data_IF_625701946417
#
_entry.id   IF_625701946417
#
_cell.length_a   1.000
_cell.length_b   1.000
_cell.length_c   1.000
_cell.angle_alpha   90.00
_cell.angle_beta   90.00
_cell.angle_gamma   90.00
#
_symmetry.space_group_name_H-M   'P 1'
#
loop_
_entity.id
_entity.type
_entity.pdbx_description
1 polymer ?
#
# COMPACT_ATOMS: atom_id res chain seq x y z
N UNK A 1 -39.95 -2.35 -38.26
CA UNK A 1 -38.56 -2.85 -38.67
C UNK A 1 -38.13 -2.99 -37.20
N UNK A 2 -37.85 -4.84 -37.25
CA UNK A 2 -37.38 -5.36 -36.54
C UNK A 2 -35.89 -5.20 -35.75
N UNK A 3 -35.40 -5.19 -34.39
CA UNK A 3 -33.88 -5.06 -34.21
C UNK A 3 -33.20 -6.47 -34.45
N UNK A 4 -31.78 -6.80 -34.81
CA UNK A 4 -31.28 -8.09 -35.15
C UNK A 4 -30.85 -8.45 -33.60
N UNK A 5 -31.07 -9.96 -33.75
CA UNK A 5 -30.87 -10.66 -32.53
C UNK A 5 -29.43 -10.70 -32.69
N UNK A 6 -28.98 -10.76 -31.01
CA UNK A 6 -27.41 -10.87 -31.19
C UNK A 6 -27.26 -12.79 -30.42
N UNK A 7 -26.48 -13.47 -30.92
CA UNK A 7 -25.76 -14.20 -30.83
C UNK A 7 -24.86 -14.90 -29.46
N UNK A 8 -25.73 -15.33 -28.18
CA UNK A 8 -24.98 -15.73 -26.95
C UNK A 8 -23.58 -16.42 -27.49
N UNK A 9 -22.92 -16.29 -26.60
CA UNK A 9 -21.44 -17.39 -26.22
C UNK A 9 -21.40 -17.37 -24.95
N UNK A 10 -21.80 -18.81 -25.16
CA UNK A 10 -21.85 -19.08 -23.96
C UNK A 10 -20.22 -19.72 -23.62
N UNK A 11 -19.47 -19.36 -22.99
CA UNK A 11 -18.39 -19.85 -22.26
C UNK A 11 -17.84 -20.47 -20.71
N UNK A 12 -18.51 -22.10 -21.00
CA UNK A 12 -18.38 -22.25 -19.33
C UNK A 12 -16.68 -22.83 -19.21
N UNK A 13 -15.88 -22.26 -18.49
CA UNK A 13 -14.31 -22.30 -18.38
C UNK A 13 -14.05 -23.14 -16.83
N UNK A 14 -13.98 -23.98 -16.58
CA UNK A 14 -13.31 -24.88 -15.86
C UNK A 14 -12.81 -24.73 -14.76
N UNK A 15 -13.23 -25.16 -13.65
CA UNK A 15 -12.38 -25.01 -12.12
C UNK A 15 -11.19 -25.57 -12.17
N UNK A 16 -10.05 -24.87 -11.80
CA UNK A 16 -8.71 -25.60 -11.58
C UNK A 16 -8.36 -25.42 -9.72
N UNK A 17 -8.99 -26.72 -9.36
CA UNK A 17 -8.26 -27.12 -8.47
C UNK A 17 -6.39 -27.43 -7.79
N UNK A 18 -5.87 -26.42 -7.63
CA UNK A 18 -4.48 -26.48 -6.99
C UNK A 18 -4.02 -26.56 -5.72
N UNK A 19 -3.51 -28.09 -5.51
CA UNK A 19 -3.88 -28.72 -3.81
C UNK A 19 -2.22 -28.16 -4.48
N UNK A 20 -1.61 -27.27 -3.71
CA UNK A 20 -0.18 -26.96 -3.17
C UNK A 20 0.43 -27.27 -1.86
N UNK A 21 0.44 -28.57 -1.10
CA UNK A 21 1.02 -29.20 0.32
C UNK A 21 2.14 -28.39 0.38
N UNK A 22 2.76 -27.69 0.96
CA UNK A 22 4.21 -27.35 1.34
C UNK A 22 4.55 -27.97 3.05
N UNK A 23 5.34 -29.22 3.20
CA UNK A 23 5.39 -29.49 4.20
C UNK A 23 6.26 -28.77 5.18
N UNK A 24 6.39 -28.52 6.33
CA UNK A 24 7.50 -28.16 7.30
C UNK A 24 7.91 -29.00 7.84
N UNK A 25 9.47 -29.35 7.46
CA UNK A 25 10.21 -29.92 8.34
C UNK A 25 10.71 -29.14 9.60
N UNK A 26 10.53 -29.66 10.60
CA UNK A 26 10.82 -29.42 11.70
C UNK A 26 12.01 -29.66 12.20
N UNK A 27 12.93 -29.09 12.01
CA UNK A 27 14.33 -29.64 12.62
C UNK A 27 14.41 -29.42 14.18
N UNK A 28 14.56 -30.89 14.54
CA UNK A 28 15.01 -30.74 15.89
C UNK A 28 16.69 -31.00 16.42
N UNK A 29 17.18 -29.72 16.46
CA UNK A 29 18.86 -30.28 16.83
C UNK A 29 18.71 -29.96 18.07
N UNK A 30 18.92 -31.50 18.40
CA UNK A 30 19.40 -31.32 20.19
C UNK A 30 20.65 -31.52 20.02
N UNK A 31 21.64 -30.35 20.17
CA UNK A 31 22.75 -30.83 21.23
C UNK A 31 22.85 -30.56 22.39
N UNK A 32 23.53 -31.63 23.22
CA UNK A 32 23.87 -31.63 24.43
C UNK A 32 24.92 -31.59 24.46
N UNK A 33 25.26 -30.61 24.97
CA UNK A 33 27.05 -30.20 25.18
C UNK A 33 26.94 -30.67 26.77
N UNK A 34 27.83 -31.61 27.66
CA UNK A 34 27.86 -32.18 28.74
C UNK A 34 29.13 -31.34 28.59
N UNK A 35 28.98 -29.92 29.68
CA UNK A 35 30.43 -29.91 30.44
C UNK A 35 30.92 -29.94 32.07
N UNK A 36 31.53 -30.83 32.30
CA UNK A 36 32.48 -31.20 33.07
C UNK A 36 32.64 -29.61 34.26
N UNK A 37 32.75 -30.54 35.57
CA UNK A 37 33.05 -29.94 36.80
C UNK A 37 34.12 -28.49 36.52
N UNK A 38 34.38 -27.33 37.70
CA UNK A 38 35.42 -26.95 37.73
C UNK A 38 35.09 -25.85 38.97
N UNK A 39 35.34 -26.86 39.99
CA UNK A 39 35.82 -26.04 41.28
C UNK A 39 36.66 -24.80 41.66
N UNK A 40 35.84 -23.61 41.68
CA UNK A 40 36.98 -22.49 41.59
C UNK A 40 36.04 -21.56 42.54
N UNK A 41 35.59 -21.29 43.52
CA UNK A 41 35.19 -19.98 44.15
C UNK A 41 35.69 -19.07 44.13
N UNK A 42 35.34 -17.78 43.33
CA UNK A 42 35.66 -16.47 43.31
C UNK A 42 35.13 -15.37 44.43
N UNK A 43 35.70 -14.71 45.21
CA UNK A 43 35.45 -13.87 46.40
C UNK A 43 34.42 -12.99 45.50
N UNK A 44 33.16 -12.74 45.96
CA UNK A 44 32.40 -11.36 45.63
C UNK A 44 32.94 -10.24 45.40
N UNK A 45 33.47 -9.71 44.04
CA UNK A 45 34.15 -8.14 43.99
C UNK A 45 32.77 -7.11 44.01
N UNK A 46 32.33 -6.54 45.00
CA UNK A 46 31.05 -5.27 44.24
C UNK A 46 31.91 -4.87 43.73
N UNK A 47 31.25 -4.71 42.54
CA UNK A 47 31.63 -4.01 40.87
C UNK A 47 29.92 -3.31 41.19
N UNK A 48 29.80 -1.91 41.79
CA UNK A 48 28.33 -1.29 41.50
C UNK A 48 28.37 -0.87 39.62
N UNK A 49 28.77 -1.52 38.93
CA UNK A 49 28.51 -1.31 37.43
C UNK A 49 26.86 -1.96 37.11
N UNK A 50 25.54 -2.23 37.33
CA UNK A 50 25.12 -2.73 37.02
C UNK A 50 23.83 -1.75 36.27
N UNK A 51 23.62 -0.42 36.86
CA UNK A 51 22.67 0.39 36.56
C UNK A 51 22.88 1.23 35.39
N UNK A 52 24.20 1.83 35.19
CA UNK A 52 24.45 2.60 34.29
C UNK A 52 24.12 1.69 32.69
N UNK A 53 24.20 0.37 32.72
CA UNK A 53 24.43 -0.41 31.27
C UNK A 53 23.30 -0.66 30.84
N UNK A 54 22.63 -0.38 31.49
CA UNK A 54 21.13 -1.30 31.33
C UNK A 54 20.53 0.26 30.69
N UNK A 55 20.35 1.59 31.45
CA UNK A 55 19.99 3.00 30.71
C UNK A 55 20.23 2.93 29.72
N UNK A 56 21.58 2.76 29.50
CA UNK A 56 21.99 3.24 27.88
C UNK A 56 21.44 2.30 26.95
N UNK A 57 21.47 0.89 27.07
CA UNK A 57 21.24 -0.22 26.07
C UNK A 57 19.46 0.52 25.76
N UNK A 58 18.75 0.91 26.73
CA UNK A 58 17.66 1.02 26.09
C UNK A 58 16.81 2.14 25.69
N UNK A 59 18.28 3.52 25.46
CA UNK A 59 18.18 4.68 25.08
C UNK A 59 18.93 4.59 23.60
N UNK A 60 19.39 3.70 23.48
CA UNK A 60 19.87 3.01 22.44
C UNK A 60 18.68 2.37 20.97
N UNK A 61 18.11 1.84 22.00
CA UNK A 61 17.63 0.60 21.22
C UNK A 61 16.01 1.87 21.02
N UNK A 62 15.60 2.59 21.82
CA UNK A 62 14.98 3.71 21.59
C UNK A 62 15.16 4.37 20.45
N UNK A 63 16.36 4.77 20.35
CA UNK A 63 17.02 5.99 19.38
C UNK A 63 16.77 5.62 18.14
N UNK A 64 17.06 3.97 18.44
CA UNK A 64 16.88 3.10 16.94
C UNK A 64 15.78 2.98 16.38
N UNK A 65 14.84 2.33 17.24
CA UNK A 65 13.13 2.69 16.14
C UNK A 65 12.68 3.63 16.14
N UNK A 66 13.13 5.05 16.75
CA UNK A 66 12.53 6.07 16.02
C UNK A 66 12.99 6.70 15.12
N UNK A 67 14.42 6.19 14.54
CA UNK A 67 14.94 6.42 13.42
C UNK A 67 14.80 5.50 12.11
N UNK A 68 14.62 4.39 12.27
CA UNK A 68 13.82 3.31 11.21
C UNK A 68 12.66 3.52 11.08
N UNK A 69 11.87 3.95 12.18
CA UNK A 69 10.41 4.76 11.79
C UNK A 69 10.04 5.88 10.90
N UNK A 70 10.88 6.94 11.21
CA UNK A 70 11.51 8.30 10.43
C UNK A 70 12.62 7.69 8.96
N UNK A 71 12.56 7.08 9.12
CA UNK A 71 13.34 6.87 7.82
C UNK A 71 12.28 6.35 6.79
N UNK A 72 11.46 5.66 7.04
CA UNK A 72 10.47 4.94 6.39
C UNK A 72 9.46 6.03 6.06
N UNK A 73 9.30 6.84 6.46
CA UNK A 73 8.36 7.98 6.34
C UNK A 73 8.36 8.98 5.18
N UNK A 74 9.58 9.08 5.26
CA UNK A 74 10.40 10.58 4.49
C UNK A 74 10.55 9.73 2.96
N UNK A 75 11.00 8.49 3.24
CA UNK A 75 11.01 7.65 1.78
C UNK A 75 9.76 7.32 1.12
N UNK A 76 8.56 7.21 1.39
CA UNK A 76 7.14 7.13 1.36
C UNK A 76 6.90 8.25 0.17
N UNK A 77 6.91 9.78 1.10
CA UNK A 77 6.67 10.98 0.97
C UNK A 77 7.23 11.29 -0.32
N UNK A 78 8.78 11.11 -0.61
CA UNK A 78 9.69 11.46 -1.78
C UNK A 78 8.81 10.57 -2.37
N UNK A 79 8.63 9.27 -2.99
CA UNK A 79 8.48 8.41 -3.88
C UNK A 79 6.99 8.71 -4.57
N UNK A 80 6.00 9.45 -3.50
CA UNK A 80 4.90 10.09 -3.42
C UNK A 80 5.08 11.18 -4.10
N UNK A 81 5.86 11.90 -3.81
CA UNK A 81 5.93 12.95 -4.69
C UNK A 81 6.04 12.70 -6.06
N UNK A 82 7.15 12.13 -6.48
CA UNK A 82 7.74 11.91 -7.78
C UNK A 82 6.23 11.31 -8.67
N UNK A 83 5.79 10.14 -7.74
CA UNK A 83 4.34 10.12 -8.82
C UNK A 83 2.84 11.04 -9.08
N UNK A 84 3.56 11.96 -8.66
CA UNK A 84 2.44 13.18 -8.36
C UNK A 84 2.93 14.39 -9.61
N UNK A 85 4.24 14.46 -9.46
CA UNK A 85 4.97 14.92 -10.56
C UNK A 85 5.08 14.70 -11.40
N UNK A 86 5.09 13.48 -11.85
CA UNK A 86 4.67 12.90 -13.13
C UNK A 86 3.19 13.29 -14.05
N UNK A 87 2.49 12.34 -12.90
CA UNK A 87 1.14 12.79 -13.14
C UNK A 87 0.37 14.34 -13.63
N UNK A 88 1.36 15.26 -13.17
CA UNK A 88 0.43 16.45 -12.99
C UNK A 88 1.41 16.90 -14.84
N UNK A 89 2.67 16.42 -15.04
CA UNK A 89 3.27 17.03 -15.88
C UNK A 89 2.34 16.85 -17.34
N UNK A 90 1.58 15.74 -17.33
CA UNK A 90 0.78 15.23 -18.35
C UNK A 90 -0.42 16.02 -18.77
N UNK A 91 -1.10 16.23 -20.04
CA UNK A 91 -2.25 16.79 -19.76
C UNK A 91 -3.81 15.79 -19.22
N UNK A 92 -4.24 16.58 -18.06
CA UNK A 92 -5.18 16.10 -17.57
C UNK A 92 -6.91 16.23 -18.21
N UNK A 93 -7.04 14.87 -18.55
CA UNK A 93 -8.33 14.08 -19.01
C UNK A 93 -9.49 13.67 -17.82
N UNK A 94 -11.18 14.62 -18.04
CA UNK A 94 -11.77 13.26 -17.03
C UNK A 94 -12.68 12.57 -18.40
N UNK A 95 -13.23 11.14 -17.68
CA UNK A 95 -13.56 10.20 -18.35
C UNK A 95 -15.34 10.63 -18.24
N UNK A 96 -16.24 10.19 -18.84
CA UNK A 96 -17.61 10.42 -18.78
C UNK A 96 -17.80 9.77 -17.59
N UNK A 97 -17.15 8.36 -17.54
CA UNK A 97 -17.94 7.77 -16.16
C UNK A 97 -17.33 8.46 -15.18
N UNK A 98 -16.22 9.32 -14.78
CA UNK A 98 -15.43 9.76 -13.82
C UNK A 98 -16.39 10.75 -13.27
N UNK A 99 -17.02 11.88 -14.46
CA UNK A 99 -17.67 13.03 -14.63
C UNK A 99 -19.04 12.65 -14.14
N UNK A 100 -19.51 11.47 -13.96
CA UNK A 100 -21.18 11.40 -13.94
C UNK A 100 -20.87 10.96 -12.03
N UNK A 101 -19.44 9.84 -11.53
CA UNK A 101 -18.77 9.61 -10.63
C UNK A 101 -19.08 10.87 -9.59
N UNK A 102 -18.51 12.00 -10.10
CA UNK A 102 -18.15 13.19 -9.93
C UNK A 102 -19.31 14.06 -8.92
N UNK A 103 -20.40 13.93 -9.89
CA UNK A 103 -21.84 14.82 -9.95
C UNK A 103 -22.57 13.50 -8.73
N UNK A 104 -22.63 12.15 -8.91
CA UNK A 104 -23.39 11.61 -7.75
C UNK A 104 -23.12 11.74 -6.53
N UNK A 105 -21.37 11.87 -6.33
CA UNK A 105 -20.71 11.95 -4.96
C UNK A 105 -20.39 12.73 -4.85
N UNK A 106 -21.01 13.96 -4.85
CA UNK A 106 -21.19 16.05 -4.68
C UNK A 106 -19.28 15.95 -4.53
N UNK A 107 -18.82 15.38 -5.15
CA UNK A 107 -17.09 15.72 -5.18
C UNK A 107 -16.70 16.67 -6.33
N UNK A 108 -16.36 17.91 -6.00
CA UNK A 108 -16.09 18.78 -7.04
C UNK A 108 -14.54 18.57 -7.93
N UNK A 109 -14.43 19.40 -8.90
CA UNK A 109 -13.15 19.12 -9.94
C UNK A 109 -11.72 19.29 -9.22
N UNK A 110 -11.91 20.73 -8.37
CA UNK A 110 -11.17 21.28 -7.70
C UNK A 110 -10.40 19.91 -6.44
N UNK A 111 -11.48 19.35 -5.80
CA UNK A 111 -11.15 18.62 -5.13
C UNK A 111 -10.57 17.29 -5.64
N UNK A 112 -10.83 16.79 -6.63
CA UNK A 112 -10.11 16.08 -7.20
C UNK A 112 -8.80 15.80 -7.71
N UNK A 113 -8.43 17.25 -8.44
CA UNK A 113 -7.64 18.00 -9.09
C UNK A 113 -6.60 18.80 -7.35
N UNK A 114 -7.25 18.87 -6.37
CA UNK A 114 -6.04 18.55 -5.18
C UNK A 114 -5.10 17.10 -4.94
N UNK A 115 -6.28 16.06 -5.05
CA UNK A 115 -5.74 14.83 -5.24
C UNK A 115 -4.35 14.48 -5.93
N UNK A 116 -4.23 15.38 -7.04
CA UNK A 116 -2.83 15.06 -7.84
C UNK A 116 -1.93 15.91 -7.15
N UNK A 117 -2.40 17.03 -6.88
CA UNK A 117 -1.42 18.12 -5.94
C UNK A 117 -0.90 18.09 -4.68
N UNK A 118 -1.53 17.26 -3.42
CA UNK A 118 -0.69 16.98 -2.39
C UNK A 118 -1.46 15.14 -1.58
N UNK A 119 -2.58 14.72 -2.20
CA UNK A 119 -3.12 13.49 -2.36
C UNK A 119 -1.92 12.33 -1.90
N UNK A 120 -2.12 11.52 -1.20
CA UNK A 120 -1.09 10.34 -0.62
C UNK A 120 -1.26 8.95 -1.45
N UNK A 121 -0.61 8.52 -2.37
CA UNK A 121 -1.06 7.02 -3.15
C UNK A 121 -1.24 6.14 -1.94
N UNK A 122 -2.95 5.57 -2.70
CA UNK A 122 -2.93 4.23 -1.68
C UNK A 122 -2.84 2.91 -2.78
N UNK A 123 -1.56 2.04 -2.51
CA UNK A 123 -1.31 0.91 -3.07
C UNK A 123 -1.99 0.03 -2.96
N UNK A 124 -2.85 0.05 -1.99
CA UNK A 124 -4.43 -0.99 -2.03
C UNK A 124 -5.13 -0.88 -3.21
N UNK A 125 -5.11 0.17 -4.12
CA UNK A 125 -6.32 0.45 -4.66
C UNK A 125 -5.47 0.56 -5.77
N UNK A 126 -4.22 0.90 -6.34
CA UNK A 126 -3.18 1.76 -7.36
C UNK A 126 -3.51 0.22 -8.46
N UNK A 127 -3.26 0.02 -9.13
CA UNK A 127 -2.92 -0.57 -10.18
C UNK A 127 -2.36 -1.13 -11.54
N UNK A 128 -0.58 -0.90 -10.97
CA UNK A 128 0.21 -0.78 -11.57
C UNK A 128 0.36 -1.90 -13.36
N UNK A 129 0.07 -2.68 -13.02
CA UNK A 129 0.01 -3.76 -14.09
C UNK A 129 -1.56 -3.57 -15.40
N UNK A 130 -2.35 -2.52 -14.57
CA UNK A 130 -3.51 -2.49 -15.18
C UNK A 130 -3.31 -1.98 -17.20
N UNK A 131 -3.99 -2.24 -17.59
CA UNK A 131 -3.51 -2.15 -18.95
C UNK A 131 -4.78 -1.48 -20.16
N UNK A 132 -4.87 -0.22 -20.91
CA UNK A 132 -3.64 -0.03 -21.85
C UNK A 132 -3.09 0.95 -20.57
N UNK A 133 -3.03 1.29 -19.39
CA UNK A 133 -2.24 2.45 -18.41
C UNK A 133 -2.36 2.27 -17.51
N UNK A 134 -1.41 1.77 -16.66
CA UNK A 134 -1.25 1.93 -15.13
C UNK A 134 -2.38 2.71 -14.18
N UNK A 135 -2.72 1.97 -13.38
CA UNK A 135 -3.52 2.96 -12.40
C UNK A 135 -3.07 3.39 -11.44
N UNK A 136 -3.38 4.18 -10.77
CA UNK A 136 -2.72 5.33 -9.52
C UNK A 136 -3.98 6.40 -8.76
N UNK A 137 -4.30 5.51 -7.76
CA UNK A 137 -5.32 5.83 -6.55
C UNK A 137 -4.55 6.65 -5.57
N UNK A 138 -5.16 8.00 -5.73
CA UNK A 138 -4.69 9.13 -4.84
C UNK A 138 -5.60 9.43 -3.99
N UNK A 139 -5.61 9.31 -2.84
CA UNK A 139 -6.28 9.94 -1.43
C UNK A 139 -5.97 11.13 -0.97
N UNK A 140 -6.94 11.98 -0.50
CA UNK A 140 -6.82 13.30 -0.07
C UNK A 140 -8.51 13.61 0.98
N UNK A 141 -8.09 13.60 2.02
CA UNK A 141 -9.48 13.66 3.07
C UNK A 141 -10.44 12.62 2.52
N UNK A 142 -11.75 12.90 2.40
CA UNK A 142 -13.16 12.29 1.72
C UNK A 142 -12.44 11.48 0.37
N UNK A 143 -11.87 12.14 -0.66
CA UNK A 143 -11.74 11.94 -1.90
C UNK A 143 -10.97 10.93 -2.16
N UNK A 144 -11.09 9.80 -2.82
CA UNK A 144 -9.94 8.70 -3.67
C UNK A 144 -10.12 9.32 -5.40
N UNK A 145 -9.16 9.71 -5.72
CA UNK A 145 -9.45 9.43 -7.22
C UNK A 145 -8.43 8.54 -7.83
N UNK A 146 -8.99 7.80 -9.31
CA UNK A 146 -8.34 6.77 -9.38
C UNK A 146 -7.81 7.42 -11.25
N UNK A 147 -6.14 7.51 -11.00
CA UNK A 147 -6.03 8.22 -12.51
C UNK A 147 -4.87 7.10 -13.00
N UNK A 148 -5.28 7.29 -14.11
CA UNK A 148 -4.39 6.29 -15.34
C UNK A 148 -3.56 7.44 -15.89
N UNK A 149 -2.50 6.26 -15.79
CA UNK A 149 -1.26 7.33 -16.32
C UNK A 149 -0.50 7.03 -18.00
N UNK A 150 -1.44 7.10 -18.84
CA UNK A 150 -1.21 6.78 -20.28
C UNK A 150 0.28 7.63 -20.37
N UNK A 151 0.60 7.44 -21.90
CA UNK A 151 1.92 7.60 -22.59
C UNK A 151 1.80 9.36 -22.76
N UNK A 152 0.66 10.03 -23.11
CA UNK A 152 0.43 11.47 -23.04
C UNK A 152 -0.03 12.41 -22.45
N UNK A 153 -1.18 11.37 -21.52
CA UNK A 153 -2.12 12.16 -20.59
C UNK A 153 -2.03 11.22 -19.76
N UNK A 154 -2.53 12.03 -18.52
CA UNK A 154 -3.39 11.86 -17.17
C UNK A 154 -4.62 11.37 -17.09
N UNK A 155 -5.49 10.84 -17.23
CA UNK A 155 -7.06 9.99 -17.02
C UNK A 155 -7.51 10.12 -15.91
N UNK A 156 -8.55 10.83 -15.46
CA UNK A 156 -9.69 10.16 -14.70
C UNK A 156 -10.41 9.49 -14.87
N UNK A 157 -10.74 8.04 -14.11
CA UNK A 157 -10.84 6.83 -14.37
C UNK A 157 -12.53 7.04 -13.72
N UNK A 158 -12.17 7.62 -12.43
CA UNK A 158 -13.47 7.18 -11.80
C UNK A 158 -13.14 8.29 -9.68
N UNK A 159 -13.87 8.32 -9.37
CA UNK A 159 -13.94 9.33 -7.97
C UNK A 159 -14.53 8.36 -7.35
N UNK A 160 -14.13 8.30 -6.20
CA UNK A 160 -14.90 7.29 -4.67
C UNK A 160 -14.74 8.37 -3.62
N UNK A 161 -15.73 8.79 -2.93
CA UNK A 161 -16.18 9.34 -1.56
C UNK A 161 -15.92 7.78 -0.79
N UNK A 162 -15.04 7.97 0.19
CA UNK A 162 -14.68 7.55 1.03
C UNK A 162 -15.13 7.12 2.84
N UNK A 163 -15.87 8.60 2.86
CA UNK A 163 -16.65 8.53 4.20
C UNK A 163 -18.38 8.25 4.04
N UNK A 164 -19.00 8.27 2.70
CA UNK A 164 -20.63 8.61 2.23
C UNK A 164 -20.02 7.75 1.34
N UNK A 165 -21.10 6.19 1.39
CA UNK A 165 -21.89 5.43 0.58
C UNK A 165 -22.99 5.66 -0.11
N UNK A 166 -22.30 6.68 -1.28
CA UNK A 166 -23.85 7.02 -2.06
C UNK A 166 -23.50 5.75 -3.57
N UNK A 167 -24.90 5.40 -2.93
CA UNK A 167 -25.53 4.60 -4.09
C UNK A 167 -25.66 5.40 -5.35
N UNK A 168 -24.76 5.52 -6.05
CA UNK A 168 -24.82 5.72 -7.57
C UNK A 168 -25.30 5.00 -8.41
N UNK A 169 -26.40 5.50 -9.53
CA UNK A 169 -26.60 4.58 -10.72
C UNK A 169 -25.69 4.26 -11.54
N UNK A 170 -26.49 3.47 -12.54
CA UNK A 170 -25.49 3.46 -13.29
C UNK A 170 -24.42 4.54 -14.27
N UNK A 171 -23.40 5.12 -14.21
CA UNK A 171 -22.80 5.78 -15.02
C UNK A 171 -21.83 5.02 -15.75
#
# INVERSE_FOLDING_TARGET
MAPPRIPGAGGRGAAGRGKGGGGYKRGMGKNFGKNKDGSGKPTPRKTGFGMWAVGGLFLVMVGFVSFAAKREKDTREAGDTSLRARLRRKSVEFSEHASCRMDCRFVSRAEVLETLRIGTESKRHSTQSARPCPRWALENGRTRAVWAECADKTKLVTVIDTVTNHPCGPC
#
